data_IF_852089335265
#
_entry.id   IF_852089335265
#
_cell.length_a   1.000
_cell.length_b   1.000
_cell.length_c   1.000
_cell.angle_alpha   90.00
_cell.angle_beta   90.00
_cell.angle_gamma   90.00
#
_symmetry.space_group_name_H-M   'P 1'
#
loop_
_entity.id
_entity.type
_entity.pdbx_description
1 polymer ?
#
# COMPACT_ATOMS: atom_id res chain seq x y z
N UNK A 1 -40.88 -15.23 27.17
CA UNK A 1 -41.27 -16.27 26.88
C UNK A 1 -41.97 -17.62 27.95
N UNK A 2 -42.96 -18.04 28.56
CA UNK A 2 -43.49 -19.51 28.76
C UNK A 2 -44.12 -20.10 28.38
N UNK A 3 -43.60 -21.31 28.65
CA UNK A 3 -44.76 -22.31 27.79
C UNK A 3 -45.54 -22.92 28.98
N UNK A 4 -46.95 -23.03 28.43
CA UNK A 4 -48.38 -23.41 29.16
C UNK A 4 -49.06 -24.29 29.12
N UNK A 5 -49.23 -25.03 28.02
CA UNK A 5 -49.59 -26.17 27.03
C UNK A 5 -49.10 -26.25 25.74
N UNK A 6 -48.86 -27.80 25.78
CA UNK A 6 -48.08 -28.64 24.77
C UNK A 6 -49.50 -29.53 23.88
N UNK A 7 -49.86 -29.01 22.89
CA UNK A 7 -50.77 -30.04 21.83
C UNK A 7 -49.83 -30.81 20.92
N UNK A 8 -49.72 -31.70 20.67
CA UNK A 8 -48.86 -32.65 19.93
C UNK A 8 -49.98 -33.32 19.07
N UNK A 9 -50.23 -33.24 17.66
CA UNK A 9 -51.25 -33.79 16.42
C UNK A 9 -50.20 -35.26 16.17
N UNK A 10 -49.00 -35.21 15.89
CA UNK A 10 -48.05 -36.24 15.71
C UNK A 10 -46.95 -35.54 15.91
N UNK A 11 -45.96 -36.67 16.45
CA UNK A 11 -44.65 -36.43 16.45
C UNK A 11 -43.98 -37.49 17.28
N UNK A 12 -42.88 -38.08 16.60
CA UNK A 12 -42.49 -39.40 16.83
C UNK A 12 -43.48 -40.51 17.51
N UNK A 13 -43.30 -40.85 19.35
CA UNK A 13 -44.32 -42.03 19.33
C UNK A 13 -45.26 -41.32 19.85
N UNK A 14 -45.58 -39.77 20.06
CA UNK A 14 -46.74 -39.19 20.09
C UNK A 14 -47.80 -39.16 19.22
N UNK A 15 -49.24 -39.19 19.53
CA UNK A 15 -50.12 -39.05 18.82
C UNK A 15 -51.70 -38.18 19.43
N UNK A 16 -52.16 -37.44 18.96
CA UNK A 16 -53.17 -36.84 19.48
C UNK A 16 -53.24 -36.33 20.86
N UNK A 17 -51.58 -35.73 21.52
CA UNK A 17 -51.10 -35.96 22.83
C UNK A 17 -51.37 -34.01 23.55
N UNK A 18 -51.64 -34.22 24.45
CA UNK A 18 -52.49 -33.09 25.20
C UNK A 18 -51.87 -32.70 26.57
N UNK A 19 -50.61 -31.98 26.79
CA UNK A 19 -49.67 -32.08 27.96
C UNK A 19 -49.94 -30.11 28.29
N UNK A 20 -51.10 -30.43 29.81
CA UNK A 20 -51.85 -29.51 30.17
C UNK A 20 -51.02 -29.38 31.21
N UNK A 21 -50.85 -28.17 32.49
CA UNK A 21 -50.65 -28.09 33.67
C UNK A 21 -49.32 -27.23 33.59
N UNK A 22 -48.53 -27.30 32.86
CA UNK A 22 -46.83 -26.65 32.52
C UNK A 22 -47.37 -25.08 33.51
N UNK A 23 -46.65 -25.14 34.62
CA UNK A 23 -46.85 -23.98 35.52
C UNK A 23 -45.41 -23.14 35.54
N UNK A 24 -45.49 -21.86 35.89
CA UNK A 24 -44.09 -21.09 36.60
C UNK A 24 -43.22 -22.20 37.65
N UNK A 25 -41.51 -21.64 36.77
CA UNK A 25 -40.85 -22.65 38.35
C UNK A 25 -40.33 -24.13 37.32
N UNK A 26 -40.44 -25.07 38.41
CA UNK A 26 -39.74 -26.05 38.14
C UNK A 26 -41.11 -27.56 38.20
N UNK A 27 -40.86 -27.39 36.57
CA UNK A 27 -42.06 -28.59 36.40
C UNK A 27 -41.28 -29.94 36.00
N UNK A 28 -41.88 -31.09 36.41
CA UNK A 28 -41.26 -32.45 36.96
C UNK A 28 -41.87 -33.61 35.81
N UNK A 29 -41.22 -33.75 34.78
CA UNK A 29 -41.63 -34.82 33.97
C UNK A 29 -41.05 -35.57 34.19
N UNK A 30 -42.00 -36.87 34.58
CA UNK A 30 -41.24 -38.86 34.49
C UNK A 30 -42.14 -39.60 34.26
N UNK A 31 -41.38 -40.52 34.18
CA UNK A 31 -42.31 -41.71 33.72
C UNK A 31 -41.30 -43.28 33.03
N UNK A 32 -41.52 -44.14 32.46
CA UNK A 32 -40.82 -45.11 32.12
C UNK A 32 -39.29 -44.92 31.39
N UNK A 33 -38.51 -45.49 30.96
CA UNK A 33 -37.82 -45.49 29.92
C UNK A 33 -38.27 -45.44 28.65
N UNK A 34 -38.46 -44.81 27.56
CA UNK A 34 -38.91 -44.86 26.18
C UNK A 34 -39.88 -44.38 26.32
N UNK A 35 -40.63 -43.69 27.48
CA UNK A 35 -41.99 -42.78 27.43
C UNK A 35 -41.98 -41.53 27.12
N UNK A 36 -40.94 -41.16 25.85
CA UNK A 36 -40.72 -40.25 25.31
C UNK A 36 -39.91 -39.04 25.59
N UNK A 37 -39.46 -39.08 26.53
CA UNK A 37 -38.71 -37.60 27.70
C UNK A 37 -38.42 -36.71 27.01
N UNK A 38 -37.34 -37.40 25.97
CA UNK A 38 -36.23 -36.91 25.33
C UNK A 38 -37.11 -36.68 23.19
N UNK A 39 -38.33 -37.11 23.32
CA UNK A 39 -39.03 -36.76 21.73
C UNK A 39 -40.14 -35.71 22.36
N UNK A 40 -40.45 -35.26 23.52
CA UNK A 40 -40.87 -34.24 24.05
C UNK A 40 -39.92 -32.87 23.77
N UNK A 41 -38.88 -33.18 24.22
CA UNK A 41 -37.80 -32.45 24.32
C UNK A 41 -37.68 -31.44 22.60
N UNK A 42 -37.45 -32.80 21.88
CA UNK A 42 -37.25 -32.53 20.02
C UNK A 42 -38.81 -32.01 19.52
N UNK A 43 -39.36 -31.82 20.02
CA UNK A 43 -41.22 -31.75 19.85
C UNK A 43 -40.74 -29.95 19.96
N UNK A 44 -40.15 -29.50 21.25
CA UNK A 44 -40.59 -28.24 21.35
C UNK A 44 -39.26 -27.48 20.62
N UNK A 45 -37.79 -28.28 20.36
CA UNK A 45 -37.36 -28.12 19.15
C UNK A 45 -37.63 -27.55 18.18
N UNK A 46 -38.72 -28.59 17.64
CA UNK A 46 -38.71 -28.27 16.49
C UNK A 46 -40.26 -27.12 16.18
N UNK A 47 -40.72 -27.15 17.19
CA UNK A 47 -42.25 -26.03 16.91
C UNK A 47 -41.19 -24.73 17.18
N UNK A 48 -40.68 -24.26 18.03
CA UNK A 48 -39.36 -23.00 18.10
C UNK A 48 -38.90 -23.09 16.56
N UNK A 49 -37.62 -23.94 16.36
CA UNK A 49 -36.93 -23.41 15.06
C UNK A 49 -36.91 -24.34 14.13
N UNK A 50 -38.05 -24.92 13.68
CA UNK A 50 -38.61 -25.59 12.66
C UNK A 50 -37.85 -27.04 12.19
N UNK A 51 -39.14 -28.21 11.56
CA UNK A 51 -38.05 -29.63 11.97
C UNK A 51 -36.89 -29.62 10.86
N UNK A 52 -36.36 -30.57 11.23
CA UNK A 52 -35.09 -30.88 10.24
C UNK A 52 -35.17 -31.12 8.87
N UNK A 53 -34.49 -30.57 7.61
CA UNK A 53 -34.88 -31.08 6.34
C UNK A 53 -34.90 -32.70 5.77
N UNK A 54 -35.23 -32.93 4.98
CA UNK A 54 -35.24 -34.46 4.71
C UNK A 54 -33.73 -34.93 4.04
N UNK A 55 -33.01 -33.92 4.07
CA UNK A 55 -31.61 -34.07 3.31
C UNK A 55 -30.38 -34.36 4.84
N UNK A 56 -30.71 -33.75 5.53
CA UNK A 56 -30.32 -34.28 6.83
C UNK A 56 -30.35 -35.50 7.58
N UNK A 57 -29.04 -36.08 8.04
CA UNK A 57 -29.00 -37.51 8.24
C UNK A 57 -29.05 -37.27 9.91
N UNK A 58 -30.70 -36.61 10.26
CA UNK A 58 -30.97 -36.70 11.73
C UNK A 58 -32.53 -37.71 11.62
N UNK A 59 -32.80 -37.67 12.51
CA UNK A 59 -34.28 -38.29 13.25
C UNK A 59 -35.56 -37.02 12.79
N UNK A 60 -35.95 -38.05 12.04
CA UNK A 60 -37.07 -36.61 11.41
C UNK A 60 -38.19 -36.80 12.25
N UNK A 61 -38.49 -37.53 13.48
CA UNK A 61 -39.78 -37.80 13.99
C UNK A 61 -40.58 -37.96 13.31
N UNK A 62 -40.94 -38.68 12.50
CA UNK A 62 -42.14 -38.81 11.67
C UNK A 62 -43.26 -39.70 12.71
N UNK A 63 -44.56 -39.25 12.57
CA UNK A 63 -45.39 -39.76 13.77
C UNK A 63 -45.70 -41.17 13.54
N UNK A 64 -44.98 -42.17 13.96
CA UNK A 64 -45.58 -43.92 14.05
C UNK A 64 -47.02 -43.95 14.57
N UNK A 65 -47.81 -43.22 15.37
CA UNK A 65 -48.68 -43.78 15.46
C UNK A 65 -49.93 -42.77 14.93
N UNK A 66 -49.65 -41.83 13.96
CA UNK A 66 -50.56 -41.00 13.26
C UNK A 66 -50.64 -39.94 14.05
N UNK A 67 -51.33 -39.02 13.36
CA UNK A 67 -51.40 -37.24 13.63
C UNK A 67 -50.80 -37.09 12.14
N UNK A 68 -50.62 -35.71 12.53
CA UNK A 68 -50.18 -34.70 11.19
C UNK A 68 -48.86 -33.96 12.44
N UNK A 69 -47.88 -34.44 11.37
CA UNK A 69 -46.51 -34.22 12.14
C UNK A 69 -46.68 -32.62 12.14
N UNK A 70 -46.59 -32.53 13.88
CA UNK A 70 -46.25 -30.95 14.06
C UNK A 70 -47.79 -30.99 15.35
N UNK A 71 -47.67 -29.36 15.88
CA UNK A 71 -49.08 -29.24 16.98
C UNK A 71 -48.62 -27.70 16.97
N UNK A 72 -49.00 -27.60 18.39
CA UNK A 72 -49.18 -25.94 18.78
C UNK A 72 -48.64 -25.96 20.50
N UNK A 73 -47.71 -25.34 19.92
CA UNK A 73 -47.78 -24.76 21.62
C UNK A 73 -48.68 -23.43 22.27
N UNK A 74 -48.71 -23.47 23.41
CA UNK A 74 -49.26 -22.31 23.83
C UNK A 74 -48.51 -21.41 25.17
N UNK A 75 -47.75 -20.28 24.83
CA UNK A 75 -47.00 -19.87 25.70
C UNK A 75 -47.84 -18.35 26.07
N UNK A 76 -46.97 -17.47 27.53
CA UNK A 76 -47.54 -16.38 28.20
C UNK A 76 -46.46 -15.69 28.00
N UNK A 77 -45.99 -14.41 27.28
CA UNK A 77 -45.08 -13.76 27.15
C UNK A 77 -44.68 -12.93 28.74
N UNK A 78 -43.51 -11.97 28.92
CA UNK A 78 -43.64 -11.50 29.96
C UNK A 78 -44.42 -10.29 30.35
N UNK A 79 -44.93 -9.86 28.87
CA UNK A 79 -46.13 -8.87 29.00
C UNK A 79 -47.44 -9.01 29.59
N UNK A 80 -47.35 -10.43 29.41
CA UNK A 80 -48.54 -11.12 30.06
C UNK A 80 -49.58 -11.97 29.14
N UNK A 81 -49.36 -11.27 27.60
CA UNK A 81 -50.36 -11.82 26.20
C UNK A 81 -49.67 -13.38 26.81
N UNK A 82 -51.01 -13.73 25.81
CA UNK A 82 -51.16 -14.98 25.24
C UNK A 82 -50.94 -14.86 24.09
N UNK A 83 -49.95 -16.40 23.57
CA UNK A 83 -49.62 -16.65 22.46
C UNK A 83 -49.76 -17.98 21.63
N UNK A 84 -50.24 -18.43 20.54
CA UNK A 84 -49.88 -19.91 20.17
C UNK A 84 -48.99 -19.60 18.87
N UNK A 85 -47.84 -20.84 19.43
CA UNK A 85 -47.31 -21.42 18.33
C UNK A 85 -48.05 -22.32 17.63
N UNK A 86 -47.99 -22.54 15.90
CA UNK A 86 -48.80 -23.68 15.40
C UNK A 86 -47.58 -23.70 14.61
N UNK A 87 -47.09 -25.08 14.21
CA UNK A 87 -45.96 -25.70 13.12
C UNK A 87 -46.76 -26.67 12.76
N UNK A 88 -46.39 -27.16 11.74
CA UNK A 88 -46.50 -28.07 11.16
C UNK A 88 -45.75 -28.61 9.71
N UNK A 89 -44.99 -29.66 9.66
CA UNK A 89 -43.98 -29.91 8.55
C UNK A 89 -44.34 -29.89 7.20
N UNK A 90 -45.30 -29.76 6.83
CA UNK A 90 -46.48 -29.65 5.39
C UNK A 90 -46.85 -28.53 4.93
N UNK A 91 -46.42 -27.71 6.04
CA UNK A 91 -46.68 -26.17 5.67
C UNK A 91 -44.98 -25.60 5.31
N UNK A 92 -45.34 -25.32 4.11
CA UNK A 92 -43.48 -24.08 3.30
C UNK A 92 -44.04 -22.77 4.07
N UNK A 93 -44.86 -22.09 4.84
CA UNK A 93 -45.37 -20.64 4.99
C UNK A 93 -44.70 -20.20 6.50
N UNK A 94 -44.29 -21.39 6.95
CA UNK A 94 -43.57 -21.50 8.92
C UNK A 94 -44.84 -21.40 9.39
N UNK A 95 -44.54 -20.94 10.25
CA UNK A 95 -45.19 -21.64 11.60
C UNK A 95 -46.43 -20.30 11.39
N UNK A 96 -47.54 -20.74 12.41
CA UNK A 96 -48.63 -19.80 12.04
C UNK A 96 -48.61 -19.08 14.30
N UNK A 97 -48.20 -17.40 14.21
CA UNK A 97 -48.32 -17.37 15.62
C UNK A 97 -49.61 -16.35 15.41
N UNK A 98 -49.90 -17.25 16.49
CA UNK A 98 -51.75 -16.15 17.06
C UNK A 98 -51.66 -15.91 18.59
N UNK A 99 -52.22 -14.24 18.62
CA UNK A 99 -52.27 -13.79 19.79
C UNK A 99 -53.44 -13.47 19.84
N UNK A 100 -54.12 -12.80 20.68
CA UNK A 100 -55.63 -12.59 21.07
C UNK A 100 -56.62 -11.50 20.06
N UNK A 101 -55.38 -10.68 19.51
CA UNK A 101 -56.18 -9.60 18.60
C UNK A 101 -55.76 -9.85 16.76
N UNK A 102 -54.32 -11.02 16.90
CA UNK A 102 -53.86 -11.33 15.62
C UNK A 102 -53.92 -12.47 15.09
N UNK A 103 -54.17 -13.51 14.06
CA UNK A 103 -54.27 -14.65 13.27
C UNK A 103 -53.20 -15.52 13.26
N UNK A 104 -52.54 -14.49 12.44
CA UNK A 104 -51.06 -14.91 11.88
C UNK A 104 -49.96 -13.71 12.08
N UNK A 105 -48.54 -13.43 12.65
CA UNK A 105 -47.82 -13.05 12.87
C UNK A 105 -46.48 -13.42 11.94
N UNK A 106 -46.51 -14.93 11.39
CA UNK A 106 -45.31 -15.74 10.83
C UNK A 106 -44.37 -15.56 11.83
N UNK A 107 -43.54 -16.19 11.08
CA UNK A 107 -41.89 -16.40 11.63
C UNK A 107 -40.95 -15.41 11.84
N UNK A 108 -41.16 -14.01 11.48
CA UNK A 108 -40.56 -12.95 11.58
C UNK A 108 -40.52 -12.09 13.08
N UNK A 109 -42.00 -12.45 13.46
CA UNK A 109 -42.49 -12.29 14.88
C UNK A 109 -42.17 -13.66 15.77
N UNK A 110 -42.07 -14.65 15.75
CA UNK A 110 -41.33 -15.86 16.79
C UNK A 110 -39.85 -15.72 16.67
N UNK A 111 -39.20 -15.06 16.01
CA UNK A 111 -37.89 -15.00 15.85
C UNK A 111 -37.61 -13.30 16.93
N UNK A 112 -37.91 -12.34 16.60
CA UNK A 112 -38.11 -11.29 17.68
C UNK A 112 -38.68 -11.40 19.26
N UNK A 113 -39.41 -12.99 19.21
CA UNK A 113 -39.57 -13.17 20.79
C UNK A 113 -38.78 -13.95 21.26
N UNK A 114 -38.24 -14.44 20.27
CA UNK A 114 -36.78 -15.92 20.97
C UNK A 114 -35.61 -14.52 20.76
N UNK A 115 -35.84 -13.65 20.37
CA UNK A 115 -34.28 -12.72 20.33
C UNK A 115 -33.04 -13.34 19.48
N UNK A 116 -32.14 -13.39 20.25
CA UNK A 116 -30.94 -14.13 20.06
C UNK A 116 -31.00 -15.87 20.15
N UNK A 117 -31.97 -16.33 20.71
CA UNK A 117 -31.85 -17.68 20.81
C UNK A 117 -32.13 -18.29 19.58
N UNK A 118 -31.15 -19.14 18.79
CA UNK A 118 -31.14 -19.95 17.56
C UNK A 118 -31.11 -21.45 18.67
N UNK A 119 -31.48 -22.45 17.28
CA UNK A 119 -31.77 -24.24 17.77
C UNK A 119 -30.41 -24.31 18.38
N UNK A 120 -29.08 -24.24 18.74
CA UNK A 120 -27.60 -24.25 18.98
C UNK A 120 -27.55 -23.88 19.85
N UNK A 121 -28.00 -22.71 20.23
CA UNK A 121 -27.89 -21.99 21.84
C UNK A 121 -29.10 -22.48 22.55
N UNK A 122 -29.96 -23.30 21.97
CA UNK A 122 -31.42 -23.50 22.87
C UNK A 122 -30.54 -25.28 23.36
N UNK A 123 -30.18 -25.65 22.17
CA UNK A 123 -29.69 -27.09 22.80
C UNK A 123 -28.31 -26.76 23.61
N UNK A 124 -27.77 -25.94 23.20
CA UNK A 124 -26.48 -25.88 24.36
C UNK A 124 -26.73 -25.19 25.89
N UNK A 125 -28.11 -24.50 26.26
CA UNK A 125 -27.75 -23.60 27.22
C UNK A 125 -29.24 -23.92 27.98
N UNK A 126 -30.38 -23.66 27.41
CA UNK A 126 -31.98 -23.60 27.73
C UNK A 126 -32.48 -25.65 28.35
N UNK A 127 -31.78 -26.23 27.14
CA UNK A 127 -32.53 -27.82 27.34
C UNK A 127 -31.44 -28.57 26.48
N UNK A 128 -30.75 -29.31 27.44
CA UNK A 128 -29.99 -30.14 27.06
C UNK A 128 -30.05 -31.57 27.53
N UNK A 129 -29.84 -32.60 26.96
CA UNK A 129 -29.97 -33.90 27.62
C UNK A 129 -28.32 -34.15 28.04
N UNK A 130 -28.68 -35.35 28.96
CA UNK A 130 -27.03 -36.45 29.05
C UNK A 130 -26.00 -36.32 28.66
N UNK A 131 -26.25 -36.72 27.31
CA UNK A 131 -25.06 -37.08 26.49
C UNK A 131 -24.70 -35.99 25.98
N UNK A 132 -26.04 -34.67 25.41
CA UNK A 132 -25.60 -33.35 25.32
C UNK A 132 -24.61 -32.47 26.14
N UNK A 133 -24.50 -32.77 27.32
CA UNK A 133 -23.76 -32.25 28.27
C UNK A 133 -22.64 -33.11 27.96
N UNK A 134 -22.05 -33.91 28.08
CA UNK A 134 -20.88 -34.64 27.86
C UNK A 134 -20.33 -34.02 26.37
N UNK A 135 -21.16 -34.06 25.06
CA UNK A 135 -20.31 -32.99 24.15
C UNK A 135 -20.40 -32.09 24.51
N UNK A 136 -20.73 -31.26 25.51
CA UNK A 136 -20.97 -29.95 26.03
C UNK A 136 -19.21 -29.39 26.27
N UNK A 137 -18.68 -30.65 26.85
CA UNK A 137 -17.24 -30.47 27.56
C UNK A 137 -16.15 -31.14 26.29
N UNK A 138 -16.61 -31.34 25.02
CA UNK A 138 -15.85 -31.89 24.26
C UNK A 138 -15.54 -30.03 22.90
N UNK A 139 -16.80 -29.22 22.98
CA UNK A 139 -17.10 -28.16 22.77
C UNK A 139 -16.40 -27.55 23.35
N UNK A 140 -14.57 -27.41 23.64
CA UNK A 140 -13.81 -26.61 24.42
C UNK A 140 -13.66 -25.22 23.48
N UNK A 141 -14.69 -24.33 24.29
CA UNK A 141 -13.31 -23.57 24.92
C UNK A 141 -14.24 -21.80 24.26
N UNK A 142 -14.15 -21.75 23.19
CA UNK A 142 -14.19 -20.01 22.67
C UNK A 142 -15.39 -19.35 22.29
N UNK A 143 -15.79 -20.34 21.52
CA UNK A 143 -17.05 -19.97 20.53
C UNK A 143 -18.23 -20.24 21.29
N UNK A 144 -18.32 -20.65 22.28
CA UNK A 144 -19.30 -20.43 22.72
C UNK A 144 -19.41 -19.31 24.37
N UNK A 145 -17.92 -19.20 24.76
CA UNK A 145 -17.93 -18.31 25.55
C UNK A 145 -17.80 -17.09 24.86
N UNK A 146 -17.31 -16.73 23.74
CA UNK A 146 -17.83 -15.56 23.48
C UNK A 146 -19.01 -15.10 22.95
N UNK A 147 -19.88 -16.14 22.67
CA UNK A 147 -21.79 -16.03 22.58
C UNK A 147 -22.27 -15.93 24.09
N UNK A 148 -21.73 -16.67 24.75
CA UNK A 148 -22.50 -16.24 26.09
C UNK A 148 -21.86 -14.87 26.57
N UNK A 149 -20.63 -14.58 26.49
CA UNK A 149 -20.48 -13.07 27.20
C UNK A 149 -21.38 -12.36 25.95
N UNK A 150 -21.17 -12.24 24.80
CA UNK A 150 -21.78 -11.63 23.54
C UNK A 150 -23.52 -11.16 24.43
N UNK A 151 -23.89 -12.59 24.24
CA UNK A 151 -25.57 -12.04 24.86
C UNK A 151 -25.29 -11.50 26.36
N UNK A 152 -24.70 -12.13 27.11
CA UNK A 152 -24.97 -11.42 28.60
C UNK A 152 -24.01 -9.95 28.73
N UNK A 153 -23.91 -9.00 27.49
CA UNK A 153 -23.60 -7.85 27.42
C UNK A 153 -24.58 -7.05 26.26
N UNK A 154 -25.46 -7.84 25.43
CA UNK A 154 -26.15 -7.34 24.50
C UNK A 154 -25.58 -6.81 23.40
N UNK A 155 -24.64 -7.75 22.92
CA UNK A 155 -23.66 -7.22 21.56
C UNK A 155 -24.23 -7.95 20.65
N UNK A 156 -25.18 -9.02 20.85
CA UNK A 156 -26.47 -10.05 19.46
C UNK A 156 -25.80 -10.53 18.73
N UNK A 157 -25.04 -10.14 17.82
CA UNK A 157 -24.29 -10.99 16.21
C UNK A 157 -23.13 -10.92 16.35
N UNK A 158 -22.31 -10.07 17.41
CA UNK A 158 -21.29 -9.54 16.84
C UNK A 158 -20.44 -10.63 18.07
N UNK A 159 -19.12 -11.94 17.46
CA UNK A 159 -18.38 -12.33 17.97
C UNK A 159 -17.40 -11.84 18.05
N UNK A 160 -16.92 -11.64 19.67
CA UNK A 160 -15.59 -11.10 20.34
C UNK A 160 -14.42 -11.93 19.83
N UNK A 161 -14.60 -13.31 19.73
CA UNK A 161 -13.42 -13.78 19.13
C UNK A 161 -13.23 -13.54 17.58
N UNK A 162 -14.37 -13.67 17.11
CA UNK A 162 -13.76 -13.38 15.24
C UNK A 162 -13.57 -11.90 15.13
N UNK A 163 -13.73 -10.78 16.21
CA UNK A 163 -12.79 -9.97 15.89
C UNK A 163 -11.46 -9.55 16.32
N UNK A 164 -11.72 -10.77 17.79
CA UNK A 164 -9.85 -10.68 18.05
C UNK A 164 -8.73 -11.52 16.69
N UNK A 165 -10.02 -12.24 16.25
CA UNK A 165 -9.41 -13.28 15.32
C UNK A 165 -8.59 -11.98 14.27
N UNK A 166 -9.83 -11.48 13.82
CA UNK A 166 -9.42 -10.19 12.60
C UNK A 166 -8.74 -9.47 12.98
N UNK A 167 -8.25 -8.86 14.37
CA UNK A 167 -7.43 -7.76 14.51
C UNK A 167 -5.75 -8.94 14.73
N UNK A 168 -5.78 -9.82 15.10
CA UNK A 168 -4.82 -11.03 15.24
C UNK A 168 -4.29 -10.68 14.25
N UNK A 169 -4.87 -10.82 12.88
CA UNK A 169 -5.07 -11.41 10.86
C UNK A 169 -4.30 -9.74 10.67
N UNK A 170 -4.83 -8.81 11.06
CA UNK A 170 -4.35 -6.99 10.52
C UNK A 170 -3.05 -6.96 11.33
N UNK A 171 -2.40 -7.20 12.69
CA UNK A 171 -1.59 -6.84 13.09
C UNK A 171 -0.25 -7.74 12.52
N UNK A 172 -0.86 -8.89 12.07
CA UNK A 172 0.36 -9.77 11.45
C UNK A 172 0.87 -9.59 10.20
N UNK A 173 -0.55 -8.54 9.55
CA UNK A 173 -0.07 -8.25 7.85
C UNK A 173 0.70 -6.70 8.26
N UNK A 174 0.78 -6.19 9.09
CA UNK A 174 1.41 -4.96 9.45
C UNK A 174 2.47 -5.46 10.03
N UNK A 175 3.44 -5.97 11.26
CA UNK A 175 4.07 -6.41 11.55
C UNK A 175 4.46 -7.84 11.96
N UNK A 176 5.14 -8.63 11.66
CA UNK A 176 5.68 -9.96 12.20
C UNK A 176 6.91 -9.64 12.60
N UNK A 177 7.30 -9.88 14.10
CA UNK A 177 8.73 -10.03 14.64
C UNK A 177 9.38 -11.00 13.54
N UNK A 178 9.08 -12.02 12.63
CA UNK A 178 9.79 -12.88 12.09
C UNK A 178 9.33 -12.83 10.66
N UNK A 179 9.69 -12.90 9.38
CA UNK A 179 9.02 -13.17 8.41
C UNK A 179 8.70 -11.86 7.89
N UNK A 180 7.98 -11.92 6.69
CA UNK A 180 7.71 -11.12 5.32
C UNK A 180 6.26 -10.07 5.82
N UNK A 181 6.74 -8.51 6.56
CA UNK A 181 5.01 -8.15 6.81
C UNK A 181 5.15 -6.71 5.95
N UNK A 182 4.30 -5.54 5.35
CA UNK A 182 4.33 -4.31 5.24
C UNK A 182 5.36 -3.74 5.69
N UNK A 183 5.42 -3.64 6.97
CA UNK A 183 6.37 -2.26 7.95
C UNK A 183 7.73 -3.06 7.47
N UNK A 184 8.44 -4.41 7.51
CA UNK A 184 9.37 -4.95 6.83
C UNK A 184 10.00 -4.60 5.35
N UNK A 185 8.80 -4.68 4.75
CA UNK A 185 9.43 -3.99 3.08
C UNK A 185 9.62 -2.88 3.39
N UNK A 186 8.80 -2.05 4.00
CA UNK A 186 8.72 -0.47 4.02
C UNK A 186 10.12 0.35 4.26
N UNK A 187 10.40 -0.87 5.98
CA UNK A 187 11.91 -0.64 6.08
C UNK A 187 13.03 -1.13 5.17
N UNK A 188 13.18 -2.46 4.41
CA UNK A 188 13.91 -2.57 3.43
C UNK A 188 14.15 -1.62 2.38
N UNK A 189 12.81 -0.77 1.67
CA UNK A 189 12.96 0.35 0.68
C UNK A 189 13.47 1.28 1.16
N UNK A 190 13.48 1.82 2.46
CA UNK A 190 13.73 2.80 3.49
C UNK A 190 15.29 2.96 3.20
N UNK A 191 15.49 1.70 3.72
CA UNK A 191 17.22 1.21 3.70
C UNK A 191 18.08 1.49 2.25
N UNK A 192 16.92 1.04 1.33
CA UNK A 192 17.89 0.72 -0.06
C UNK A 192 17.98 2.24 -0.21
N UNK A 193 16.90 3.51 -0.17
CA UNK A 193 16.96 4.77 -0.53
C UNK A 193 17.74 5.33 0.01
N UNK A 194 18.03 5.40 1.41
CA UNK A 194 19.38 6.09 1.93
C UNK A 194 20.67 5.58 1.80
N UNK A 195 20.65 4.20 0.86
CA UNK A 195 22.22 3.63 0.50
C UNK A 195 22.05 4.72 -0.66
N UNK A 196 21.27 4.93 -1.65
CA UNK A 196 21.11 5.01 -3.22
C UNK A 196 21.89 7.04 -2.33
N UNK A 197 20.95 7.66 -1.52
CA UNK A 197 21.59 8.83 -1.05
C UNK A 197 22.69 9.10 -1.09
N UNK A 198 23.09 8.27 -0.20
CA UNK A 198 24.82 7.96 0.24
C UNK A 198 25.79 7.62 -1.06
N UNK A 199 25.25 7.63 -1.92
CA UNK A 199 26.35 7.09 -2.84
C UNK A 199 26.27 8.24 -3.86
N UNK A 200 25.04 9.13 -4.39
CA UNK A 200 24.90 9.72 -4.64
C UNK A 200 25.41 11.39 -4.42
N UNK A 201 25.69 11.57 -2.98
CA UNK A 201 26.50 12.18 -2.32
C UNK A 201 27.95 12.29 -2.02
N UNK A 202 28.14 11.04 -2.03
CA UNK A 202 29.96 10.86 -2.07
C UNK A 202 30.38 11.39 -4.02
N UNK A 203 29.64 10.78 -4.80
CA UNK A 203 29.57 10.95 -6.18
C UNK A 203 29.58 12.83 -6.50
N UNK A 204 28.86 13.50 -5.48
CA UNK A 204 29.03 14.95 -5.52
C UNK A 204 30.99 15.70 -5.13
N UNK A 205 30.93 14.77 -4.22
CA UNK A 205 32.00 15.07 -3.82
C UNK A 205 33.10 15.07 -5.00
N UNK A 206 33.47 13.68 -5.02
CA UNK A 206 34.42 13.55 -6.55
C UNK A 206 34.06 14.59 -7.86
N UNK A 207 32.81 14.88 -7.85
CA UNK A 207 32.18 16.01 -9.07
C UNK A 207 32.77 17.15 -8.98
N UNK A 208 32.87 17.41 -7.29
CA UNK A 208 33.80 19.04 -7.01
C UNK A 208 34.60 18.88 -7.27
N UNK A 209 35.85 17.72 -6.59
CA UNK A 209 37.12 17.87 -7.05
C UNK A 209 37.40 17.67 -8.26
N UNK A 210 37.21 16.92 -9.23
CA UNK A 210 37.12 17.13 -10.78
C UNK A 210 36.72 18.21 -10.98
N UNK A 211 35.58 18.88 -11.38
CA UNK A 211 35.33 20.41 -11.52
C UNK A 211 36.73 21.51 -11.16
N UNK A 212 36.84 21.06 -9.64
CA UNK A 212 38.28 22.66 -9.36
C UNK A 212 39.01 22.32 -10.32
N UNK A 213 39.74 20.66 -9.85
CA UNK A 213 40.73 20.19 -10.97
C UNK A 213 40.87 20.79 -12.35
N UNK A 214 39.33 20.62 -13.56
CA UNK A 214 39.39 21.14 -14.59
C UNK A 214 39.57 22.43 -14.39
N UNK A 215 38.94 23.04 -13.55
CA UNK A 215 39.45 24.51 -13.33
C UNK A 215 40.63 25.17 -13.63
N UNK A 216 42.05 24.16 -12.77
CA UNK A 216 42.84 24.89 -12.38
C UNK A 216 43.84 24.73 -13.78
N UNK A 217 43.26 23.02 -14.35
CA UNK A 217 43.73 22.93 -15.92
C UNK A 217 43.90 24.07 -16.62
N UNK A 218 42.66 24.30 -16.46
CA UNK A 218 42.17 25.35 -17.98
C UNK A 218 42.89 26.76 -17.47
N UNK A 219 43.35 26.98 -15.81
CA UNK A 219 43.96 28.22 -15.53
C UNK A 219 45.39 28.15 -16.04
N UNK A 220 45.66 26.98 -15.72
CA UNK A 220 47.18 26.77 -16.34
C UNK A 220 47.02 26.97 -17.62
N UNK A 221 46.47 25.88 -18.78
CA UNK A 221 46.44 25.99 -20.17
C UNK A 221 46.34 27.40 -20.50
N UNK A 222 45.44 28.19 -19.73
CA UNK A 222 45.90 29.57 -20.06
C UNK A 222 46.55 30.49 -20.30
N UNK A 223 47.55 30.27 -18.93
CA UNK A 223 48.75 31.13 -19.16
C UNK A 223 49.69 30.32 -20.21
N UNK A 224 50.09 28.52 -19.66
CA UNK A 224 51.00 28.31 -21.29
C UNK A 224 50.32 29.08 -22.33
N UNK A 225 49.03 29.04 -23.05
CA UNK A 225 48.92 29.65 -23.94
C UNK A 225 49.34 31.36 -24.49
N UNK A 226 49.06 31.80 -23.24
CA UNK A 226 49.47 33.42 -23.15
C UNK A 226 51.24 33.14 -23.39
N UNK A 227 51.64 32.70 -22.81
CA UNK A 227 53.23 32.44 -22.75
C UNK A 227 53.69 32.32 -24.10
N UNK A 228 53.15 31.03 -25.00
CA UNK A 228 53.25 30.97 -26.33
C UNK A 228 53.57 32.07 -26.96
N UNK A 229 52.13 32.53 -27.30
CA UNK A 229 52.40 33.99 -27.99
C UNK A 229 53.07 34.74 -27.07
N UNK A 230 53.29 35.62 -26.25
CA UNK A 230 54.51 36.10 -26.11
C UNK A 230 55.97 35.67 -26.39
N UNK A 231 55.96 34.61 -26.47
CA UNK A 231 57.45 34.18 -27.10
C UNK A 231 57.68 33.87 -28.26
N UNK A 232 56.49 33.73 -29.18
CA UNK A 232 55.91 33.76 -30.70
C UNK A 232 56.19 35.00 -30.97
N UNK A 233 55.67 36.02 -30.19
CA UNK A 233 55.49 38.04 -31.10
C UNK A 233 57.40 38.50 -30.28
N UNK A 234 57.80 37.94 -29.20
CA UNK A 234 59.43 38.15 -29.71
C UNK A 234 60.79 37.49 -30.77
N UNK A 235 60.13 36.87 -31.00
CA UNK A 235 60.56 35.96 -31.64
C UNK A 235 60.21 36.27 -33.34
N UNK A 236 59.52 36.99 -33.58
CA UNK A 236 58.94 37.65 -34.54
C UNK A 236 60.17 39.08 -34.55
N UNK A 237 59.82 39.58 -33.55
CA UNK A 237 60.79 41.06 -33.17
C UNK A 237 62.33 40.73 -33.74
N UNK A 238 62.87 39.58 -33.00
CA UNK A 238 64.23 39.35 -32.59
C UNK A 238 64.65 39.08 -34.49
N UNK A 239 63.50 38.36 -35.36
CA UNK A 239 63.98 38.23 -36.53
C UNK A 239 63.63 39.13 -37.66
N UNK A 240 63.05 40.01 -37.45
CA UNK A 240 62.56 41.51 -38.18
C UNK A 240 63.97 42.23 -38.18
N UNK A 241 64.50 42.30 -36.36
CA UNK A 241 65.96 42.93 -36.24
C UNK A 241 67.00 42.08 -37.03
N UNK A 242 67.13 40.81 -37.00
CA UNK A 242 68.01 40.23 -37.79
C UNK A 242 67.59 40.31 -39.34
N UNK A 243 66.73 40.58 -39.75
CA UNK A 243 66.17 40.95 -41.38
C UNK A 243 66.87 42.13 -41.36
N UNK A 244 66.50 43.65 -40.81
CA UNK A 244 66.77 44.72 -40.94
C UNK A 244 68.18 44.92 -40.58
N UNK A 245 68.96 44.39 -39.59
CA UNK A 245 70.41 44.71 -39.48
C UNK A 245 71.23 45.18 -40.52
N UNK A 246 71.23 44.33 -42.02
CA UNK A 246 72.16 44.35 -42.97
C UNK A 246 71.99 45.76 -43.82
N UNK A 247 70.45 46.37 -43.33
CA UNK A 247 70.51 47.32 -44.10
C UNK A 247 69.87 48.66 -43.48
N UNK A 248 70.10 48.67 -41.80
CA UNK A 248 71.17 49.75 -40.66
C UNK A 248 72.62 49.48 -41.08
N UNK A 249 73.37 48.26 -41.32
CA UNK A 249 74.34 48.75 -41.53
C UNK A 249 75.05 49.45 -42.55
N UNK A 250 74.46 49.22 -44.04
CA UNK A 250 74.54 49.84 -45.02
C UNK A 250 73.85 51.55 -44.76
N UNK A 251 73.14 51.94 -44.22
CA UNK A 251 72.52 52.99 -44.06
C UNK A 251 73.91 53.76 -43.14
N UNK A 252 74.32 53.31 -42.34
CA UNK A 252 74.95 53.70 -41.19
C UNK A 252 76.30 53.85 -41.59
N UNK A 253 76.97 53.35 -42.77
CA UNK A 253 78.03 53.53 -43.85
C UNK A 253 77.78 54.63 -44.92
N UNK A 254 76.68 54.46 -45.26
CA UNK A 254 75.92 55.74 -46.67
C UNK A 254 76.06 56.89 -45.45
N UNK A 255 75.48 56.94 -44.32
CA UNK A 255 75.66 58.11 -43.59
C UNK A 255 77.27 58.54 -43.27
N UNK A 256 78.05 57.71 -43.08
CA UNK A 256 79.59 58.26 -43.00
C UNK A 256 80.19 58.98 -44.00
N UNK A 257 79.80 57.94 -45.16
CA UNK A 257 80.31 58.52 -46.44
C UNK A 257 80.18 59.60 -46.48
N UNK A 258 78.70 59.94 -46.41
CA UNK A 258 77.93 61.40 -46.76
C UNK A 258 78.74 62.55 -45.55
N UNK A 259 79.01 62.37 -44.55
CA UNK A 259 79.58 63.30 -43.29
C UNK A 259 81.08 63.17 -44.18
N UNK A 260 81.52 62.10 -44.75
CA UNK A 260 83.51 62.45 -45.35
C UNK A 260 83.20 63.34 -46.23
N UNK A 261 81.82 63.67 -47.10
CA UNK A 261 81.74 64.22 -48.71
C UNK A 261 82.40 65.56 -48.28
N UNK A 262 82.81 66.20 -48.78
CA UNK A 262 83.50 67.84 -48.72
C UNK A 262 81.86 68.33 -48.80
N UNK A 263 81.73 69.34 -48.09
CA UNK A 263 80.10 70.24 -48.09
C UNK A 263 80.53 70.96 -49.62
N UNK A 264 79.85 71.18 -50.31
CA UNK A 264 80.74 72.17 -51.34
C UNK A 264 79.77 73.16 -51.43
N UNK A 265 80.14 74.03 -50.76
CA UNK A 265 79.31 75.63 -50.18
C UNK A 265 79.07 76.34 -51.10
N UNK A 266 79.68 76.08 -52.39
CA UNK A 266 79.39 77.48 -53.62
C UNK A 266 79.32 76.18 -54.79
N UNK A 267 78.57 75.43 -55.37
CA UNK A 267 78.68 75.12 -56.59
C UNK A 267 77.89 75.75 -57.59
N UNK A 268 78.49 75.91 -58.94
CA UNK A 268 78.18 77.33 -60.01
C UNK A 268 77.16 76.87 -60.64
N UNK A 269 76.02 77.97 -60.53
CA UNK A 269 74.89 77.72 -61.26
C UNK A 269 74.53 76.62 -62.72
N UNK A 270 75.24 76.43 -63.26
CA UNK A 270 75.89 76.44 -65.01
C UNK A 270 77.00 75.12 -65.02
N UNK A 271 77.43 74.49 -63.87
CA UNK A 271 78.82 73.56 -63.13
C UNK A 271 78.94 72.57 -64.15
N UNK A 272 77.94 71.86 -65.00
CA UNK A 272 77.88 71.21 -65.79
C UNK A 272 78.26 71.12 -67.41
N UNK A 273 77.65 72.74 -67.65
CA UNK A 273 77.88 72.96 -68.88
C UNK A 273 79.44 74.07 -68.58
N UNK A 274 79.95 74.14 -68.29
CA UNK A 274 81.32 75.15 -67.72
C UNK A 274 82.47 73.92 -67.59
N UNK A 275 82.21 72.77 -67.12
CA UNK A 275 83.21 71.40 -67.06
C UNK A 275 83.08 70.84 -68.96
N UNK A 276 81.99 70.84 -69.60
CA UNK A 276 82.28 70.44 -71.19
C UNK A 276 82.85 71.13 -71.46
N UNK A 277 82.58 72.62 -71.59
CA UNK A 277 83.67 73.51 -71.82
C UNK A 277 84.93 73.39 -71.92
N UNK A 278 85.79 73.30 -70.55
CA UNK A 278 87.12 73.21 -70.22
C UNK A 278 87.50 71.83 -71.18
N UNK A 279 86.73 70.49 -71.24
CA UNK A 279 87.06 69.67 -71.47
C UNK A 279 87.05 69.71 -72.85
N UNK A 280 86.15 70.85 -73.26
CA UNK A 280 86.35 70.84 -74.65
C UNK A 280 87.82 71.47 -75.62
N UNK A 281 87.87 72.60 -74.17
CA UNK A 281 89.21 73.78 -74.75
C UNK A 281 90.28 72.75 -74.11
N UNK A 282 90.19 71.65 -73.22
CA UNK A 282 91.38 70.53 -73.41
C UNK A 282 92.11 69.78 -74.37
N UNK A 283 90.62 69.69 -75.20
CA UNK A 283 90.51 68.28 -76.02
C UNK A 283 91.52 69.47 -77.22
N UNK A 284 90.76 70.57 -77.74
CA UNK A 284 91.18 71.34 -78.72
C UNK A 284 92.99 71.60 -78.51
N UNK A 285 93.49 72.03 -77.16
CA UNK A 285 94.66 72.44 -76.84
C UNK A 285 95.81 71.30 -77.29
N UNK A 286 95.15 69.86 -76.99
CA UNK A 286 95.47 68.61 -77.20
C UNK A 286 95.91 68.33 -78.71
N UNK A 287 95.03 68.96 -79.69
CA UNK A 287 95.27 69.14 -81.07
C UNK A 287 96.54 69.81 -81.59
N UNK A 288 96.53 71.00 -81.39
CA UNK A 288 97.46 71.41 -81.38
C UNK A 288 98.93 71.95 -81.49
N UNK A 289 99.10 70.91 -80.68
CA UNK A 289 100.21 70.12 -80.30
C UNK A 289 101.37 69.28 -80.67
N UNK A 290 100.07 68.71 -81.95
CA UNK A 290 100.58 67.78 -83.12
C UNK A 290 101.08 68.33 -84.79
#
# INVERSE_FOLDING_TARGET
>A
MEIREIQIDGFGVFSAKKVKGVSSGLNIIYGPNEFGKTTLLEFIRCMLFGFPKKSQKVNQYAPVNGGRLGGILKCTLDSGQLISVDRYEDRKEGPIIRTESIENQGQSYLDSLLGYANREVFKNLYAFTIDELHDIQSLQGEEIKSRIYGVGMGLGEISLGKIEKEIEKDCKEIFKPKGESRMGIALAKINEVEKEVLQAQENFEKFNELTNTLSKMNDEKSKKVKGINDTELTKKLLETRIELFPVVVEMLNTLEEVDQMEVVSNFPKNGIGKLSSIQIDRQNLLEQVK
#
